data_IF_712009394152
#
_entry.id   IF_712009394152
#
_cell.length_a   1.000
_cell.length_b   1.000
_cell.length_c   1.000
_cell.angle_alpha   90.00
_cell.angle_beta   90.00
_cell.angle_gamma   90.00
#
_symmetry.space_group_name_H-M   'P 1'
#
loop_
_entity.id
_entity.type
_entity.pdbx_description
1 polymer ?
#
# COMPACT_ATOMS: atom_id res chain seq x y z
N UNK A 1 0.37 21.09 1.45
CA UNK A 1 -1.34 21.52 1.60
C UNK A 1 -1.48 21.83 0.11
N UNK A 2 -2.71 21.44 -0.59
CA UNK A 2 -4.02 21.55 -0.36
C UNK A 2 -4.63 20.38 0.19
N UNK A 3 -5.38 20.50 0.92
CA UNK A 3 -6.85 19.74 1.15
C UNK A 3 -7.91 19.59 0.25
N UNK A 4 -7.53 18.42 -0.50
CA UNK A 4 -8.92 18.38 -1.52
C UNK A 4 -10.12 18.56 -1.29
N UNK A 5 -10.73 19.51 -1.13
CA UNK A 5 -11.91 19.85 -0.13
C UNK A 5 -13.02 19.06 -1.42
N UNK A 6 -14.08 18.08 -1.15
CA UNK A 6 -14.73 17.35 -1.92
C UNK A 6 -15.69 18.42 -1.86
N UNK A 7 -16.55 19.46 -2.87
CA UNK A 7 -17.42 19.86 -2.85
C UNK A 7 -18.74 19.03 -3.75
N UNK A 8 -18.67 17.66 -3.32
CA UNK A 8 -19.65 17.13 -3.96
C UNK A 8 -19.73 16.23 -3.24
N UNK A 9 -21.60 15.42 -2.82
CA UNK A 9 -22.02 14.20 -2.65
C UNK A 9 -23.09 13.49 -3.12
N UNK A 10 -23.26 12.67 -3.00
CA UNK A 10 -24.49 11.98 -3.56
C UNK A 10 -24.76 10.48 -2.65
N UNK A 11 -26.19 10.58 -2.13
CA UNK A 11 -25.96 9.72 -1.43
C UNK A 11 -27.72 9.24 -1.96
N UNK A 12 -28.43 7.89 -1.18
CA UNK A 12 -29.67 7.53 -0.92
C UNK A 12 -29.90 7.39 0.39
N UNK A 13 -31.82 8.47 0.55
CA UNK A 13 -32.14 8.56 1.76
C UNK A 13 -33.70 8.19 1.48
N UNK A 14 -34.18 7.62 2.98
CA UNK A 14 -35.28 7.22 2.52
C UNK A 14 -36.61 7.96 2.79
N UNK A 15 -37.91 7.21 2.87
CA UNK A 15 -39.05 8.50 3.04
C UNK A 15 -39.07 9.55 4.47
N UNK A 16 -38.01 8.80 5.34
CA UNK A 16 -38.38 9.05 7.19
C UNK A 16 -37.24 10.27 7.43
N UNK A 17 -36.09 9.92 6.41
CA UNK A 17 -34.96 10.91 6.61
C UNK A 17 -35.05 11.74 5.77
N UNK A 18 -35.61 12.21 4.09
CA UNK A 18 -36.39 13.30 3.53
C UNK A 18 -37.14 13.84 4.57
N UNK A 19 -37.79 13.52 4.77
CA UNK A 19 -38.69 14.32 6.23
C UNK A 19 -38.10 14.51 7.10
N UNK A 20 -37.46 14.17 7.56
CA UNK A 20 -36.46 14.46 9.24
C UNK A 20 -35.12 15.91 8.43
N UNK A 21 -34.78 15.42 7.18
CA UNK A 21 -33.82 16.19 6.64
C UNK A 21 -34.21 17.37 5.96
N UNK A 22 -35.70 17.54 5.76
CA UNK A 22 -35.98 18.60 5.41
C UNK A 22 -36.68 19.57 6.59
N UNK A 23 -37.10 19.22 7.55
CA UNK A 23 -37.17 20.28 8.81
C UNK A 23 -36.04 20.73 9.37
N UNK A 24 -35.57 19.48 9.63
CA UNK A 24 -33.87 20.39 10.21
C UNK A 24 -33.25 21.78 9.12
N UNK A 25 -33.16 20.96 7.83
CA UNK A 25 -32.78 22.26 7.06
C UNK A 25 -33.90 23.32 7.00
N UNK A 26 -34.90 23.68 7.62
CA UNK A 26 -35.64 24.89 7.70
C UNK A 26 -35.46 25.51 8.98
N UNK A 27 -35.08 24.64 10.54
CA UNK A 27 -34.75 25.00 11.29
C UNK A 27 -33.27 25.92 10.87
N UNK A 28 -32.37 25.26 10.54
CA UNK A 28 -31.03 25.71 10.10
C UNK A 28 -30.85 26.74 9.00
N UNK A 29 -32.30 27.48 8.63
CA UNK A 29 -32.02 28.37 7.98
C UNK A 29 -31.88 28.34 6.51
N UNK A 30 -32.12 27.35 5.62
CA UNK A 30 -31.94 26.62 4.51
C UNK A 30 -33.29 27.44 3.93
N UNK A 31 -32.82 28.09 2.45
CA UNK A 31 -33.88 28.68 1.79
C UNK A 31 -34.27 27.58 0.81
N UNK A 32 -35.32 27.81 0.60
CA UNK A 32 -36.23 26.41 -0.16
C UNK A 32 -36.68 27.19 -1.65
N UNK A 33 -36.64 26.24 -2.91
CA UNK A 33 -36.52 26.40 -4.07
C UNK A 33 -37.56 25.11 -4.64
N UNK A 34 -37.92 25.38 -6.05
CA UNK A 34 -38.03 24.09 -6.45
C UNK A 34 -37.19 24.30 -7.87
N UNK A 35 -37.00 22.70 -7.99
CA UNK A 35 -35.76 22.61 -9.13
C UNK A 35 -36.74 21.40 -9.63
N UNK A 36 -36.37 21.42 -10.97
CA UNK A 36 -37.03 20.68 -12.07
C UNK A 36 -36.41 19.32 -11.77
N UNK A 37 -37.82 18.65 -11.89
CA UNK A 37 -37.77 17.24 -11.75
C UNK A 37 -37.23 16.43 -10.16
N UNK A 38 -36.95 17.32 -9.12
CA UNK A 38 -36.82 17.41 -7.71
C UNK A 38 -38.20 17.40 -6.53
N UNK A 39 -38.24 17.00 -5.90
CA UNK A 39 -39.44 16.37 -5.05
C UNK A 39 -38.93 17.82 -4.17
N UNK A 40 -37.79 18.29 -4.20
CA UNK A 40 -37.73 20.34 -3.28
C UNK A 40 -35.73 20.15 -3.46
N UNK A 41 -35.55 21.43 -3.88
CA UNK A 41 -34.02 21.90 -3.35
C UNK A 41 -34.03 23.19 -2.62
N UNK A 42 -33.11 22.84 -1.39
CA UNK A 42 -32.83 24.18 -0.18
C UNK A 42 -31.51 24.01 -0.85
N UNK A 43 -30.84 26.02 -0.31
CA UNK A 43 -29.71 26.27 -0.05
C UNK A 43 -29.36 26.92 0.94
N UNK A 44 -27.78 27.43 0.79
CA UNK A 44 -27.46 28.64 1.92
C UNK A 44 -26.52 28.87 0.77
N UNK A 45 -25.61 29.82 1.02
CA UNK A 45 -24.32 30.86 0.65
C UNK A 45 -23.35 29.64 0.20
N UNK A 46 -23.19 28.35 1.24
CA UNK A 46 -22.24 27.43 1.23
C UNK A 46 -22.65 25.89 0.31
N UNK A 47 -23.57 25.59 0.67
CA UNK A 47 -24.22 23.94 0.20
C UNK A 47 -25.11 24.47 -0.47
N UNK A 48 -25.58 23.63 -1.24
CA UNK A 48 -27.04 23.29 -2.13
C UNK A 48 -27.18 21.98 -2.24
N UNK A 49 -28.79 21.69 -1.51
CA UNK A 49 -29.72 20.83 -1.32
C UNK A 49 -30.27 20.28 -2.34
N UNK A 50 -30.28 18.83 -2.90
CA UNK A 50 -31.02 18.60 -3.92
C UNK A 50 -32.02 17.51 -3.99
N UNK A 51 -33.14 17.19 -3.34
CA UNK A 51 -33.53 15.73 -3.43
C UNK A 51 -34.15 15.43 -4.67
N UNK A 52 -34.10 14.08 -5.33
CA UNK A 52 -34.84 14.15 -6.54
C UNK A 52 -35.96 12.77 -6.38
N UNK A 53 -36.93 12.49 -7.14
CA UNK A 53 -37.83 11.62 -7.07
C UNK A 53 -36.98 10.13 -6.79
N UNK A 54 -37.63 9.40 -5.85
CA UNK A 54 -36.85 8.08 -5.44
C UNK A 54 -35.39 8.01 -4.36
N UNK A 55 -35.29 9.19 -4.13
CA UNK A 55 -34.43 9.72 -2.68
C UNK A 55 -33.28 9.71 -2.63
N UNK A 56 -33.21 9.90 -4.28
CA UNK A 56 -31.55 10.98 -4.39
C UNK A 56 -31.17 11.99 -4.14
N UNK A 57 -30.27 11.88 -3.19
CA UNK A 57 -29.68 13.16 -2.56
C UNK A 57 -28.84 13.98 -3.00
N UNK A 58 -28.34 15.11 -3.68
CA UNK A 58 -27.19 15.49 -4.19
C UNK A 58 -27.00 16.89 -3.02
N UNK A 59 -25.67 16.80 -2.78
CA UNK A 59 -25.44 18.01 -1.60
C UNK A 59 -24.54 18.27 -2.68
N UNK A 60 -23.71 19.79 -3.12
CA UNK A 60 -22.73 20.69 -3.40
C UNK A 60 -22.66 22.12 -2.93
N UNK A 61 -21.07 21.96 -3.39
CA UNK A 61 -20.88 23.81 -3.08
C UNK A 61 -19.68 23.64 -2.04
N UNK A 62 -18.73 24.58 -1.92
CA UNK A 62 -17.75 24.55 -0.76
C UNK A 62 -17.75 24.02 0.43
N UNK A 63 -18.92 24.29 1.49
CA UNK A 63 -19.37 23.60 2.45
C UNK A 63 -19.61 22.52 2.66
N UNK A 64 -19.68 21.36 1.91
CA UNK A 64 -20.41 20.45 1.38
C UNK A 64 -19.50 19.39 2.47
N UNK A 65 -18.69 19.27 2.34
CA UNK A 65 -17.71 18.56 3.65
C UNK A 65 -18.18 18.52 4.83
N UNK A 66 -18.21 20.00 5.57
CA UNK A 66 -18.55 19.58 6.80
C UNK A 66 -19.92 19.89 6.63
N UNK A 67 -20.70 20.16 5.94
CA UNK A 67 -22.70 19.30 5.71
C UNK A 67 -22.13 17.72 6.31
N UNK A 68 -21.65 17.25 5.18
CA UNK A 68 -21.87 15.89 5.22
C UNK A 68 -21.15 14.84 6.88
N UNK A 69 -20.29 15.81 6.97
CA UNK A 69 -19.48 15.07 8.46
C UNK A 69 -19.97 15.37 9.82
N UNK A 70 -20.60 16.62 9.63
CA UNK A 70 -21.06 17.21 10.90
C UNK A 70 -22.53 17.59 11.69
N UNK A 71 -23.24 17.42 9.68
CA UNK A 71 -24.84 17.49 10.17
C UNK A 71 -25.42 16.10 9.07
N UNK A 72 -25.47 15.48 8.56
CA UNK A 72 -25.74 14.63 7.27
C UNK A 72 -25.76 13.17 7.83
N UNK A 73 -24.45 13.17 8.32
CA UNK A 73 -24.28 11.55 8.77
C UNK A 73 -24.42 11.65 10.24
N UNK A 74 -24.13 12.06 11.08
CA UNK A 74 -24.48 11.68 12.83
C UNK A 74 -26.20 12.51 12.76
N UNK A 75 -26.96 12.92 12.52
CA UNK A 75 -28.43 13.65 12.36
C UNK A 75 -29.41 12.71 11.37
N UNK A 76 -28.83 12.33 9.86
CA UNK A 76 -29.79 11.77 8.93
C UNK A 76 -29.56 10.67 8.84
N UNK A 77 -28.08 10.27 8.00
CA UNK A 77 -27.79 8.77 7.94
C UNK A 77 -27.49 8.16 9.16
N UNK A 78 -27.08 8.28 10.22
CA UNK A 78 -26.50 7.27 10.97
C UNK A 78 -25.54 6.79 11.24
N UNK A 79 -24.62 7.15 10.09
CA UNK A 79 -23.23 6.55 9.52
C UNK A 79 -22.52 7.36 9.16
N UNK A 80 -21.41 7.25 9.44
CA UNK A 80 -19.95 7.99 8.88
C UNK A 80 -19.52 7.16 8.02
N UNK A 81 -19.18 8.30 6.60
CA UNK A 81 -18.70 7.42 5.14
C UNK A 81 -17.80 8.32 4.62
N UNK A 82 -18.52 9.64 4.80
CA UNK A 82 -17.67 10.76 3.54
C UNK A 82 -16.63 11.15 4.28
N UNK A 83 -15.38 10.65 3.67
CA UNK A 83 -13.65 11.15 4.16
C UNK A 83 -12.70 9.92 4.85
N UNK A 84 -13.66 8.74 5.34
CA UNK A 84 -13.53 7.76 5.73
C UNK A 84 -13.23 6.30 4.92
N UNK A 85 -13.81 6.36 3.23
CA UNK A 85 -14.14 5.33 3.10
C UNK A 85 -12.95 4.14 3.04
N UNK A 86 -11.82 4.94 3.12
CA UNK A 86 -10.56 3.53 2.58
C UNK A 86 -10.42 3.38 4.48
N UNK A 87 -10.54 3.89 5.68
CA UNK A 87 -10.53 3.09 7.00
C UNK A 87 -11.83 2.52 6.86
N UNK A 88 -12.90 2.54 6.76
CA UNK A 88 -14.23 1.74 6.84
C UNK A 88 -14.20 0.66 6.05
N UNK A 89 -13.62 0.77 4.69
CA UNK A 89 -13.29 -0.60 3.63
C UNK A 89 -12.72 -1.24 4.43
N UNK A 90 -11.44 -1.20 5.41
CA UNK A 90 -9.92 -1.83 6.00
C UNK A 90 -11.06 -2.47 6.97
N UNK A 91 -12.00 -2.14 7.98
CA UNK A 91 -13.05 -2.57 8.73
C UNK A 91 -13.66 -3.70 8.46
N UNK A 92 -14.09 -3.43 7.35
CA UNK A 92 -15.39 -4.33 6.93
C UNK A 92 -14.65 -5.47 5.71
N UNK A 93 -13.10 -5.47 5.37
CA UNK A 93 -12.49 -6.59 5.18
C UNK A 93 -12.53 -6.67 3.32
N UNK A 94 -12.52 -5.62 2.69
CA UNK A 94 -12.69 -5.56 1.18
C UNK A 94 -11.63 -6.34 1.22
N UNK A 95 -11.64 -6.71 -0.77
CA UNK A 95 -10.47 -7.04 -1.32
C UNK A 95 -9.68 -5.94 -1.57
N UNK A 96 -8.16 -6.06 -1.55
CA UNK A 96 -7.21 -4.96 -1.43
C UNK A 96 -5.69 -6.10 -1.87
N UNK A 97 -4.76 -4.92 -2.22
CA UNK A 97 -3.60 -5.16 -2.53
C UNK A 97 -2.74 -4.83 -0.93
N UNK A 98 -1.83 -5.59 -0.66
CA UNK A 98 -0.49 -5.44 0.40
C UNK A 98 0.27 -5.28 -0.58
N UNK A 99 1.29 -4.88 -0.26
CA UNK A 99 3.14 -4.75 -0.43
C UNK A 99 3.70 -4.64 0.70
N UNK A 100 4.82 -5.28 0.10
CA UNK A 100 5.48 -5.69 1.43
C UNK A 100 7.44 -5.66 0.55
N UNK A 101 8.35 -5.23 1.06
CA UNK A 101 9.72 -5.92 0.43
C UNK A 101 10.75 -6.65 1.50
N UNK A 102 11.50 -7.13 1.09
CA UNK A 102 12.29 -8.13 1.51
C UNK A 102 14.22 -7.56 1.52
N UNK A 103 15.13 -7.94 2.04
CA UNK A 103 16.58 -7.26 1.37
C UNK A 103 17.05 -5.80 1.37
N UNK A 104 16.33 -5.38 2.09
CA UNK A 104 16.90 -3.40 2.24
C UNK A 104 17.89 -3.58 3.36
N UNK A 105 17.88 -4.24 4.36
CA UNK A 105 18.83 -3.72 5.28
C UNK A 105 20.19 -5.20 5.15
N UNK A 106 19.69 -5.87 4.02
CA UNK A 106 20.75 -6.86 3.93
C UNK A 106 21.76 -6.40 2.42
N UNK A 107 22.91 -6.27 3.25
CA UNK A 107 24.18 -6.37 2.26
C UNK A 107 24.24 -7.25 0.98
N UNK A 108 24.55 -8.48 1.43
CA UNK A 108 24.27 -9.14 0.18
C UNK A 108 23.10 -9.75 -0.50
N UNK A 109 22.96 -9.61 -1.66
CA UNK A 109 21.48 -10.11 -2.11
C UNK A 109 20.55 -9.24 -2.87
N UNK A 110 19.67 -9.95 -3.47
CA UNK A 110 18.65 -8.75 -4.34
C UNK A 110 17.89 -7.77 -2.96
N UNK A 111 17.40 -7.23 -3.44
CA UNK A 111 15.77 -5.96 -3.48
C UNK A 111 15.00 -6.87 -3.62
N UNK A 112 13.88 -7.31 -2.74
CA UNK A 112 12.59 -7.64 -3.48
C UNK A 112 11.33 -7.41 -3.11
N UNK A 113 10.43 -6.45 -3.84
CA UNK A 113 9.26 -5.88 -3.48
C UNK A 113 8.31 -7.32 -4.09
N UNK A 114 7.68 -7.13 -3.25
CA UNK A 114 6.13 -8.13 -3.72
C UNK A 114 4.53 -7.31 -3.03
N UNK A 115 3.76 -7.88 -4.48
CA UNK A 115 2.41 -7.14 -4.05
C UNK A 115 1.43 -8.37 -4.26
N UNK A 116 0.32 -8.69 -3.50
CA UNK A 116 0.00 -9.29 -3.29
C UNK A 116 -1.64 -8.95 -3.23
N UNK A 117 -2.71 -9.34 -4.10
CA UNK A 117 -4.08 -9.42 -4.13
C UNK A 117 -5.14 -10.15 -3.08
N UNK A 118 -5.05 -9.57 -2.55
CA UNK A 118 -6.39 -10.86 -1.14
C UNK A 118 -7.52 -10.48 -1.52
N UNK A 119 -8.48 -11.17 -1.84
CA UNK A 119 -9.58 -11.40 -1.68
C UNK A 119 -10.40 -11.56 -0.58
N UNK A 120 -11.88 -10.66 -0.28
CA UNK A 120 -12.30 -10.29 1.11
C UNK A 120 -12.56 -11.99 1.57
N UNK A 121 -13.11 -12.44 0.69
CA UNK A 121 -13.43 -14.40 1.19
C UNK A 121 -11.93 -15.19 1.79
N UNK A 122 -11.30 -14.65 0.95
CA UNK A 122 -9.52 -15.42 1.33
C UNK A 122 -9.09 -14.65 2.57
N UNK A 123 -9.38 -13.67 3.58
CA UNK A 123 -9.01 -13.22 4.49
C UNK A 123 -8.80 -13.87 5.94
N UNK A 124 -10.15 -14.59 5.89
CA UNK A 124 -10.15 -15.37 7.16
C UNK A 124 -8.88 -16.52 6.89
N UNK A 125 -9.38 -17.38 5.86
CA UNK A 125 -8.25 -18.67 5.36
C UNK A 125 -6.84 -18.25 5.96
N UNK A 126 -6.63 -16.82 5.16
CA UNK A 126 -5.20 -16.91 4.94
C UNK A 126 -4.64 -16.37 6.99
N UNK A 127 -5.47 -15.54 7.70
CA UNK A 127 -5.16 -15.99 9.14
C UNK A 127 -5.07 -17.06 9.62
N UNK A 128 -5.95 -17.75 9.54
CA UNK A 128 -6.28 -19.17 9.93
C UNK A 128 -5.42 -20.23 9.80
N UNK A 129 -4.36 -20.10 8.68
CA UNK A 129 -3.53 -21.14 7.74
C UNK A 129 -2.04 -20.31 8.65
N UNK A 130 -2.11 -18.85 8.95
CA UNK A 130 -0.90 -18.27 9.99
C UNK A 130 -0.46 -17.59 9.12
N UNK A 131 -1.01 -16.47 8.28
CA UNK A 131 -0.49 -15.71 7.55
C UNK A 131 -0.17 -14.14 8.43
N UNK A 132 1.36 -14.10 8.57
CA UNK A 132 1.29 -13.00 9.77
C UNK A 132 3.28 -12.13 9.20
N UNK A 133 3.17 -11.33 10.03
CA UNK A 133 4.76 -10.57 9.76
C UNK A 133 5.86 -11.91 9.57
N UNK A 134 6.12 -11.64 8.12
CA UNK A 134 7.52 -12.71 8.18
C UNK A 134 8.44 -12.66 8.84
N UNK A 135 9.03 -12.19 9.84
CA UNK A 135 9.74 -11.68 10.43
C UNK A 135 9.83 -13.06 11.80
N UNK A 136 8.63 -13.16 12.28
CA UNK A 136 8.22 -13.85 12.85
C UNK A 136 8.26 -15.42 13.04
N UNK A 137 8.39 -15.33 11.07
CA UNK A 137 8.26 -17.18 10.62
C UNK A 137 9.46 -17.77 10.43
N UNK A 138 9.62 -19.17 10.78
CA UNK A 138 10.46 -19.80 10.11
C UNK A 138 10.86 -20.08 8.71
N UNK A 139 12.02 -20.55 8.47
CA UNK A 139 12.10 -20.95 6.92
C UNK A 139 10.94 -21.83 6.48
N UNK A 140 11.12 -22.63 7.35
CA UNK A 140 9.86 -24.11 7.04
C UNK A 140 8.56 -23.20 6.81
N UNK A 141 7.85 -22.55 7.95
CA UNK A 141 6.84 -21.63 7.48
C UNK A 141 6.88 -20.24 6.42
N UNK A 142 8.16 -19.79 5.96
CA UNK A 142 8.20 -18.76 4.91
C UNK A 142 7.79 -20.03 3.60
N UNK A 143 7.86 -21.06 3.67
CA UNK A 143 7.94 -21.85 2.25
C UNK A 143 6.91 -22.78 2.07
N UNK A 144 6.15 -23.11 3.31
CA UNK A 144 4.77 -23.43 3.25
C UNK A 144 3.61 -22.44 2.94
N UNK A 145 4.09 -21.26 3.71
CA UNK A 145 3.17 -20.00 3.70
C UNK A 145 3.16 -19.14 1.72
N UNK A 146 4.66 -19.27 1.46
CA UNK A 146 4.52 -18.74 0.50
C UNK A 146 3.45 -19.29 -0.92
N UNK A 147 3.60 -20.87 -0.66
CA UNK A 147 2.84 -22.10 -1.74
C UNK A 147 1.58 -21.43 -1.70
N UNK A 148 1.32 -21.54 -0.05
CA UNK A 148 -0.31 -21.37 -0.11
C UNK A 148 -0.63 -19.92 -0.66
N UNK A 149 -0.27 -18.58 -0.44
CA UNK A 149 -0.69 -17.23 -1.19
C UNK A 149 -0.34 -17.22 -2.17
N UNK A 150 0.39 -18.06 -3.07
CA UNK A 150 1.00 -18.03 -4.34
C UNK A 150 -0.44 -19.04 -5.01
N UNK A 151 -0.88 -19.97 -4.46
CA UNK A 151 -2.20 -20.77 -4.55
C UNK A 151 -3.58 -19.88 -4.90
N UNK A 152 -3.80 -19.19 -3.55
CA UNK A 152 -4.70 -18.24 -3.47
C UNK A 152 -4.94 -16.76 -3.91
N UNK A 153 -4.08 -16.28 -4.33
CA UNK A 153 -3.58 -14.51 -4.42
C UNK A 153 -3.23 -14.52 -5.61
N UNK A 154 -3.43 -13.83 -6.48
CA UNK A 154 -2.97 -13.51 -7.43
C UNK A 154 -1.98 -12.12 -7.14
N UNK A 155 -0.40 -12.56 -7.46
CA UNK A 155 1.02 -11.46 -7.08
C UNK A 155 1.58 -11.12 -7.86
N UNK A 156 2.59 -10.24 -7.49
CA UNK A 156 3.54 -9.75 -8.70
C UNK A 156 4.85 -9.24 -7.79
N UNK A 157 5.93 -9.92 -8.50
CA UNK A 157 7.48 -9.40 -7.56
C UNK A 157 8.03 -8.57 -8.44
N UNK A 158 8.81 -7.67 -7.87
CA UNK A 158 10.17 -6.88 -8.34
C UNK A 158 11.58 -7.19 -7.74
N UNK A 159 11.82 -8.26 -8.66
CA UNK A 159 13.35 -8.21 -7.94
C UNK A 159 14.50 -7.57 -9.14
N UNK A 160 15.12 -7.15 -7.85
CA UNK A 160 16.54 -5.89 -8.28
C UNK A 160 17.65 -6.70 -7.25
N UNK A 161 18.03 -7.54 -8.74
CA UNK A 161 19.50 -8.47 -8.44
C UNK A 161 20.70 -7.21 -8.47
N UNK A 162 22.11 -7.39 -7.22
CA UNK A 162 23.22 -7.05 -6.88
C UNK A 162 23.62 -5.77 -7.91
N UNK A 163 23.45 -6.53 -9.59
CA UNK A 163 24.14 -5.44 -10.61
C UNK A 163 23.43 -4.51 -10.67
N UNK A 164 22.32 -4.70 -11.04
CA UNK A 164 20.57 -4.05 -11.19
C UNK A 164 20.97 -2.75 -10.07
N UNK A 165 20.52 -3.18 -9.02
CA UNK A 165 20.55 -2.25 -7.56
C UNK A 165 21.51 -1.27 -7.68
N UNK A 166 22.80 -2.04 -7.77
CA UNK A 166 23.85 -0.89 -7.89
C UNK A 166 23.79 0.15 -9.21
N UNK A 167 23.42 -0.41 -10.68
CA UNK A 167 23.23 0.58 -10.99
C UNK A 167 22.03 1.81 -11.17
N UNK A 168 21.26 0.83 -10.52
CA UNK A 168 19.91 2.01 -10.37
C UNK A 168 20.14 2.77 -8.90
N UNK A 169 20.47 2.40 -7.88
CA UNK A 169 21.02 2.99 -6.76
C UNK A 169 21.80 4.16 -7.50
N UNK A 170 22.93 4.15 -8.32
CA UNK A 170 24.38 5.23 -8.26
C UNK A 170 23.54 6.07 -9.25
N UNK A 171 22.45 6.27 -9.96
CA UNK A 171 21.58 6.84 -10.63
C UNK A 171 20.78 7.93 -9.47
N UNK A 172 19.76 7.06 -8.69
CA UNK A 172 18.75 7.67 -8.03
C UNK A 172 19.28 8.03 -6.75
N UNK A 173 20.46 7.80 -6.42
CA UNK A 173 20.95 8.33 -4.67
C UNK A 173 20.75 8.22 -3.17
N UNK A 174 19.06 7.74 -3.60
CA UNK A 174 18.52 7.37 -2.08
C UNK A 174 17.73 5.78 -2.27
N UNK A 175 17.81 5.46 -1.65
CA UNK A 175 17.26 3.95 -1.12
C UNK A 175 15.62 4.33 -1.08
N UNK A 176 15.43 5.21 -0.51
CA UNK A 176 13.53 5.17 -0.12
C UNK A 176 13.29 5.40 -1.80
N UNK A 177 13.33 6.38 -2.04
CA UNK A 177 12.99 6.74 -3.85
C UNK A 177 13.59 5.16 -4.60
N UNK A 178 14.01 4.60 -4.80
CA UNK A 178 14.66 3.26 -5.46
C UNK A 178 12.99 1.99 -4.90
N UNK A 179 12.87 2.19 -3.08
CA UNK A 179 11.53 1.61 -2.63
C UNK A 179 10.62 2.10 -3.39
N UNK A 180 10.32 3.15 -3.07
CA UNK A 180 8.41 3.31 -3.83
C UNK A 180 8.64 3.57 -5.17
N UNK A 181 9.96 3.23 -5.98
CA UNK A 181 9.60 3.30 -7.87
C UNK A 181 9.07 1.75 -7.65
N UNK A 182 9.98 0.47 -6.99
CA UNK A 182 9.56 -0.99 -6.58
C UNK A 182 8.67 -1.12 -6.53
N UNK A 183 7.82 -0.72 -5.68
CA UNK A 183 6.93 -0.40 -4.62
C UNK A 183 5.78 0.03 -5.84
N UNK A 184 5.70 1.06 -6.08
CA UNK A 184 4.51 1.70 -7.38
C UNK A 184 4.65 0.58 -9.16
N UNK A 185 5.74 -0.03 -9.05
CA UNK A 185 6.39 -1.17 -10.16
C UNK A 185 5.44 -2.39 -9.78
N UNK A 186 5.56 -2.96 -8.33
CA UNK A 186 4.80 -3.97 -7.95
C UNK A 186 3.01 -3.56 -8.31
N UNK A 187 2.78 -2.68 -7.69
CA UNK A 187 1.52 -2.21 -8.05
C UNK A 187 0.79 -2.45 -9.42
N UNK A 188 1.32 -1.59 -9.96
CA UNK A 188 0.69 -1.57 -11.68
C UNK A 188 1.20 -2.94 -11.67
N UNK A 189 1.96 -3.77 -11.97
CA UNK A 189 2.03 -5.02 -12.67
C UNK A 189 1.08 -5.88 -12.00
N UNK A 190 0.67 -5.98 -10.73
CA UNK A 190 -0.67 -6.41 -10.25
C UNK A 190 -1.93 -6.05 -10.38
N UNK A 191 -2.00 -4.60 -10.34
CA UNK A 191 -3.16 -3.79 -11.01
C UNK A 191 -3.32 -4.16 -13.03
N UNK A 192 -2.56 -4.90 -13.66
CA UNK A 192 -2.35 -5.82 -14.65
C UNK A 192 -3.32 -6.90 -15.17
N UNK A 193 -3.36 -7.49 -14.12
CA UNK A 193 -3.98 -8.99 -13.49
C UNK A 193 -5.34 -8.85 -13.37
N UNK A 194 -5.75 -7.72 -12.03
CA UNK A 194 -6.49 -7.32 -11.08
C UNK A 194 -7.17 -6.50 -11.03
N UNK A 195 -8.51 -6.10 -11.13
CA UNK A 195 -9.40 -5.09 -10.36
C UNK A 195 -9.53 -4.80 -9.07
N UNK A 196 -8.67 -3.78 -8.48
CA UNK A 196 -8.11 -3.32 -6.97
C UNK A 196 -8.38 -1.64 -6.90
N UNK A 197 -9.12 -1.12 -6.62
CA UNK A 197 -9.19 0.15 -5.86
C UNK A 197 -8.28 0.40 -4.71
N UNK A 198 -8.18 -0.17 -3.51
CA UNK A 198 -7.40 -0.82 -2.77
C UNK A 198 -6.05 -1.28 -2.19
N UNK A 199 -5.05 -0.26 -1.95
CA UNK A 199 -3.64 -0.93 -1.61
C UNK A 199 -3.17 0.19 0.04
N UNK A 200 -2.83 -1.22 0.11
CA UNK A 200 -1.97 -0.80 1.52
C UNK A 200 -0.50 -1.49 1.66
N UNK A 201 0.49 -0.56 2.19
CA UNK A 201 2.18 -0.81 2.41
C UNK A 201 2.56 -0.47 3.54
N UNK A 202 2.79 -1.23 4.57
CA UNK A 202 4.00 -0.50 5.69
C UNK A 202 4.98 0.75 5.10
N UNK A 203 4.45 1.48 6.07
CA UNK A 203 5.35 2.77 6.42
C UNK A 203 6.88 2.37 6.17
N UNK A 204 7.69 2.81 5.03
CA UNK A 204 9.23 3.08 4.94
C UNK A 204 9.67 4.30 4.81
N UNK A 205 9.00 5.56 5.03
CA UNK A 205 9.37 6.73 4.12
C UNK A 205 8.13 7.92 4.39
N UNK A 206 7.89 9.24 3.81
CA UNK A 206 7.02 10.04 3.55
C UNK A 206 6.16 9.17 2.51
N UNK A 207 4.77 9.48 3.09
CA UNK A 207 3.61 9.19 1.86
C UNK A 207 3.79 9.89 0.51
N UNK A 208 4.19 11.10 0.58
CA UNK A 208 3.89 11.52 -0.71
C UNK A 208 5.19 10.66 -1.75
N UNK A 209 6.07 10.16 -1.44
CA UNK A 209 7.31 9.36 -2.38
C UNK A 209 6.80 7.77 -2.73
N UNK A 210 5.81 7.49 -2.55
CA UNK A 210 5.52 6.20 -3.03
C UNK A 210 4.35 6.94 -3.86
N UNK A 211 3.44 7.40 -3.77
CA UNK A 211 2.69 8.39 -4.53
C UNK A 211 3.00 9.20 -5.88
N UNK A 212 4.23 9.72 -5.69
CA UNK A 212 4.99 10.60 -6.80
C UNK A 212 5.41 9.30 -7.74
N UNK A 213 6.08 8.06 -7.32
CA UNK A 213 6.19 7.05 -8.14
C UNK A 213 5.14 6.23 -8.73
N UNK A 214 3.68 6.13 -8.21
CA UNK A 214 2.87 5.50 -8.83
C UNK A 214 2.68 5.74 -10.53
N UNK A 215 2.33 4.92 -11.07
CA UNK A 215 2.25 4.90 -12.35
C UNK A 215 0.71 4.83 -13.06
N UNK A 216 0.34 4.54 -14.34
CA UNK A 216 -1.00 5.05 -14.65
C UNK A 216 -2.12 4.02 -13.97
N UNK A 217 -1.75 2.86 -13.80
CA UNK A 217 -3.04 2.11 -12.80
C UNK A 217 -3.15 2.70 -11.35
N UNK A 218 -1.53 2.44 -11.04
CA UNK A 218 -2.07 2.77 -9.58
C UNK A 218 -2.05 4.41 -9.00
N UNK A 219 -2.07 5.32 -9.85
CA UNK A 219 -2.76 6.85 -9.71
C UNK A 219 -4.42 6.33 -9.64
N UNK A 220 -5.02 5.26 -9.72
CA UNK A 220 -6.56 5.49 -9.51
C UNK A 220 -6.68 4.57 -8.62
N UNK A 221 -5.60 4.05 -7.32
CA UNK A 221 -5.72 3.38 -6.13
C UNK A 221 -5.74 4.62 -5.28
N UNK A 222 -6.75 4.18 -4.26
CA UNK A 222 -6.77 4.75 -2.72
C UNK A 222 -5.74 3.64 -2.33
N UNK A 223 -4.06 4.66 -2.24
CA UNK A 223 -3.54 4.22 -1.35
C UNK A 223 -3.11 4.68 -0.20
N UNK A 224 -2.99 3.63 0.76
CA UNK A 224 -3.04 3.72 2.76
C UNK A 224 -1.60 3.59 2.48
N UNK A 225 -0.90 3.87 3.72
CA UNK A 225 0.13 3.44 4.82
C UNK A 225 0.01 3.68 5.82
N UNK A 226 0.02 2.42 6.07
CA UNK A 226 0.52 2.34 7.57
C UNK A 226 1.59 2.06 8.43
N UNK A 227 1.39 2.62 10.02
CA UNK A 227 2.73 2.01 10.86
C UNK A 227 2.04 0.73 10.97
N UNK A 228 2.88 -0.33 11.42
CA UNK A 228 2.46 -1.65 11.63
C UNK A 228 1.92 -2.36 10.46
N UNK A 229 2.18 -2.41 9.46
CA UNK A 229 1.58 -2.31 8.06
C UNK A 229 1.40 -4.09 8.08
N UNK A 230 2.15 -4.53 8.69
CA UNK A 230 2.28 -6.51 8.97
C UNK A 230 1.12 -6.90 9.33
N UNK A 231 0.37 -6.05 10.34
CA UNK A 231 -0.91 -6.32 10.74
C UNK A 231 -1.93 -6.83 9.39
N UNK A 232 -2.05 -6.07 8.61
CA UNK A 232 -2.62 -6.47 7.53
C UNK A 232 -2.32 -7.56 6.63
N UNK A 233 -3.57 -8.75 6.36
CA UNK A 233 -3.67 -10.15 5.62
C UNK A 233 -2.51 -9.55 4.53
N UNK A 234 -2.74 -8.78 3.62
CA UNK A 234 -2.10 -8.89 2.40
C UNK A 234 -0.64 -8.49 2.53
N UNK A 235 -0.11 -7.20 3.16
CA UNK A 235 0.43 -6.65 3.41
C UNK A 235 1.75 -8.34 4.16
N UNK A 236 1.38 -8.69 5.30
CA UNK A 236 1.77 -10.42 5.62
C UNK A 236 1.91 -11.00 4.22
N UNK A 237 0.99 -11.34 3.20
CA UNK A 237 1.21 -12.39 2.62
C UNK A 237 2.30 -11.81 1.56
N UNK A 238 2.41 -10.23 1.07
CA UNK A 238 3.22 -9.57 -0.11
C UNK A 238 4.64 -10.03 0.86
N UNK A 239 4.71 -9.80 2.56
CA UNK A 239 5.87 -9.49 2.76
C UNK A 239 6.74 -11.14 2.86
N UNK A 240 5.76 -12.63 3.02
CA UNK A 240 5.94 -14.01 3.05
C UNK A 240 6.70 -14.21 1.18
N UNK A 241 5.72 -13.53 0.25
CA UNK A 241 6.32 -13.78 -0.84
C UNK A 241 7.45 -13.17 -1.08
N UNK A 242 8.14 -11.85 -0.58
CA UNK A 242 9.10 -10.86 -0.36
C UNK A 242 10.04 -12.28 -0.31
N UNK A 243 9.94 -12.36 1.11
CA UNK A 243 10.90 -12.88 2.55
C UNK A 243 11.19 -14.02 1.36
N UNK A 244 10.35 -14.94 1.01
CA UNK A 244 10.63 -16.45 0.37
C UNK A 244 11.72 -16.18 -0.83
N UNK A 245 11.35 -15.25 -1.67
CA UNK A 245 11.97 -14.88 -3.12
C UNK A 245 13.69 -14.90 -2.31
N UNK A 246 13.71 -13.24 -1.39
CA UNK A 246 14.74 -13.24 -1.00
C UNK A 246 15.77 -14.13 -0.56
N UNK A 247 15.10 -15.40 0.31
CA UNK A 247 16.01 -16.56 0.94
C UNK A 247 16.67 -17.65 -0.45
N UNK A 248 15.49 -17.50 -1.30
CA UNK A 248 15.76 -18.14 -2.50
C UNK A 248 16.91 -17.67 -2.98
N UNK A 249 16.71 -16.66 -3.16
CA UNK A 249 17.78 -15.88 -4.51
C UNK A 249 19.28 -15.80 -3.38
N UNK A 250 19.16 -15.55 -2.19
CA UNK A 250 20.23 -15.93 -1.53
C UNK A 250 21.20 -17.04 -1.79
N UNK A 251 19.87 -18.46 -1.45
CA UNK A 251 20.84 -19.47 -1.66
C UNK A 251 21.24 -20.12 -3.26
N UNK A 252 20.52 -19.39 -4.18
CA UNK A 252 21.33 -19.28 -5.58
C UNK A 252 22.41 -18.93 -5.63
N UNK A 253 23.01 -17.52 -5.54
CA UNK A 253 23.86 -16.18 -5.27
C UNK A 253 25.10 -17.55 -3.93
N UNK A 254 25.11 -17.96 -3.20
CA UNK A 254 25.84 -19.08 -3.03
C UNK A 254 26.23 -20.10 -3.00
N UNK A 255 25.52 -20.92 -3.38
CA UNK A 255 25.67 -21.72 -4.16
C UNK A 255 26.50 -21.45 -5.80
N UNK A 256 26.34 -20.46 -6.52
CA UNK A 256 26.93 -20.04 -7.29
C UNK A 256 28.63 -19.24 -6.86
N UNK A 257 29.00 -18.73 -6.08
CA UNK A 257 29.96 -18.55 -5.60
C UNK A 257 30.60 -19.76 -5.10
N UNK A 258 30.18 -20.55 -4.15
CA UNK A 258 30.50 -21.81 -3.55
C UNK A 258 30.85 -21.56 -1.78
N UNK A 259 30.09 -20.37 -1.46
CA UNK A 259 29.97 -19.92 0.02
C UNK A 259 28.87 -19.62 0.41
N UNK A 260 28.26 -19.55 1.80
CA UNK A 260 27.49 -19.43 2.41
C UNK A 260 27.55 -17.73 2.59
N UNK A 261 26.47 -16.87 1.82
CA UNK A 261 26.31 -15.67 2.30
C UNK A 261 25.20 -15.52 3.57
N UNK A 262 26.12 -14.95 4.48
CA UNK A 262 25.13 -14.20 6.09
C UNK A 262 24.72 -12.67 5.41
N UNK A 263 23.09 -13.35 6.47
CA UNK A 263 21.95 -12.33 5.99
C UNK A 263 22.13 -10.82 6.70
N UNK A 264 22.15 -10.01 6.53
CA UNK A 264 21.99 -8.42 7.41
C UNK A 264 22.61 -7.46 6.90
N UNK A 265 23.91 -7.08 7.97
CA UNK A 265 25.27 -6.15 7.96
C UNK A 265 26.06 -6.07 9.05
N UNK A 266 26.28 -6.91 9.90
CA UNK A 266 26.87 -7.33 10.97
C UNK A 266 28.14 -8.33 11.07
N UNK A 267 28.64 -8.70 11.76
CA UNK A 267 30.31 -8.83 12.06
C UNK A 267 30.53 -10.01 11.12
N UNK A 268 29.93 -11.37 10.76
CA UNK A 268 29.86 -12.56 10.33
C UNK A 268 29.90 -11.97 8.56
N UNK A 269 28.80 -11.00 8.30
CA UNK A 269 29.07 -10.51 6.70
C UNK A 269 29.83 -9.66 6.33
N UNK A 270 30.86 -8.70 7.03
CA UNK A 270 32.20 -8.33 7.01
C UNK A 270 32.85 -8.88 7.06
N UNK A 271 33.22 -10.48 7.67
CA UNK A 271 34.41 -10.95 7.37
C UNK A 271 34.02 -11.83 5.84
N UNK A 272 32.48 -12.53 5.82
CA UNK A 272 32.38 -13.13 4.05
C UNK A 272 32.67 -11.76 3.47
N UNK A 273 32.34 -11.03 3.54
CA UNK A 273 32.72 -9.59 2.08
C UNK A 273 33.92 -9.33 2.04
N UNK A 274 35.04 -9.42 3.20
CA UNK A 274 36.20 -9.38 2.71
C UNK A 274 36.97 -9.76 2.44
N UNK A 275 36.73 -11.32 2.66
CA UNK A 275 37.31 -13.16 1.79
C UNK A 275 36.96 -12.67 0.53
N UNK A 276 35.51 -12.42 0.01
CA UNK A 276 35.22 -12.21 -1.39
C UNK A 276 35.33 -11.01 -1.82
N UNK A 277 36.05 -9.89 -1.31
CA UNK A 277 36.93 -8.67 -2.19
C UNK A 277 37.79 -9.01 -2.15
N UNK A 278 38.99 -9.98 -1.12
CA UNK A 278 40.05 -10.13 -1.57
C UNK A 278 40.41 -11.26 -2.91
N UNK A 279 39.20 -12.29 -2.76
CA UNK A 279 39.26 -13.15 -4.15
C UNK A 279 38.56 -12.51 -5.24
N UNK A 280 37.78 -11.78 -5.57
CA UNK A 280 36.86 -10.95 -6.86
C UNK A 280 37.15 -9.71 -6.97
N UNK A 281 37.45 -9.09 -6.08
CA UNK A 281 37.48 -7.29 -5.89
C UNK A 281 36.82 -6.82 -5.72
N UNK A 282 36.24 -5.46 -6.29
CA UNK A 282 35.27 -4.74 -6.29
C UNK A 282 33.85 -4.97 -7.48
N UNK A 283 34.98 -5.22 -8.17
CA UNK A 283 33.69 -5.74 -9.37
C UNK A 283 33.06 -7.02 -9.23
N UNK A 284 33.61 -8.26 -8.60
CA UNK A 284 33.21 -9.64 -8.46
C UNK A 284 31.83 -9.09 -6.99
N UNK A 285 32.25 -8.63 -6.17
CA UNK A 285 31.55 -8.29 -5.40
C UNK A 285 30.39 -7.25 -5.45
N UNK A 286 30.37 -6.24 -6.31
CA UNK A 286 29.41 -6.02 -7.07
C UNK A 286 28.31 -6.55 -7.37
N UNK A 287 28.43 -7.50 -8.26
CA UNK A 287 27.47 -8.87 -8.48
C UNK A 287 26.62 -9.31 -7.55
N UNK A 288 26.95 -9.30 -6.60
CA UNK A 288 26.25 -10.24 -5.45
C UNK A 288 25.81 -9.44 -4.05
N UNK A 289 26.09 -8.48 -3.86
CA UNK A 289 26.33 -7.33 -3.09
C UNK A 289 25.90 -5.99 -3.30
N UNK A 290 25.39 -5.12 -2.07
CA UNK A 290 24.57 -3.77 -2.71
C UNK A 290 26.21 -2.57 -2.13
N UNK A 291 26.97 -2.32 -3.03
CA UNK A 291 28.13 -1.61 -2.90
C UNK A 291 28.26 0.00 -2.20
N UNK A 292 26.97 0.69 -2.20
CA UNK A 292 26.72 1.93 -1.28
C UNK A 292 26.90 1.41 0.24
N UNK A 293 26.68 0.39 0.68
CA UNK A 293 26.86 0.17 2.23
C UNK A 293 28.21 0.80 2.45
N UNK A 294 27.84 1.42 4.16
CA UNK A 294 28.96 1.73 4.79
C UNK A 294 30.40 0.34 4.86
N UNK A 295 30.08 -0.88 4.66
CA UNK A 295 30.68 -2.00 4.60
C UNK A 295 31.52 -1.95 3.87
N UNK A 296 31.71 -1.40 2.40
CA UNK A 296 32.88 -1.47 1.22
C UNK A 296 33.40 0.19 1.55
N UNK A 297 33.39 0.99 2.30
CA UNK A 297 33.96 2.12 2.59
C UNK A 297 35.28 1.60 3.83
N UNK A 298 35.19 0.62 4.40
CA UNK A 298 36.01 -0.69 5.95
C UNK A 298 36.68 -0.99 4.90
N UNK A 299 36.52 -1.78 3.26
CA UNK A 299 37.40 -2.29 2.93
C UNK A 299 38.26 -1.84 2.24
N UNK A 300 38.14 -0.18 1.69
CA UNK A 300 38.68 0.03 0.20
C UNK A 300 39.68 0.86 1.65
N UNK A 301 39.76 0.99 2.75
CA UNK A 301 40.54 1.82 3.31
C UNK A 301 42.19 0.69 3.92
N UNK A 302 42.03 -0.68 3.75
CA UNK A 302 43.23 -1.16 3.94
C UNK A 302 43.46 -1.43 2.76
#
# INVERSE_FOLDING_TARGET
MPSNTRNYYVCQVGVRQSSLLKALLEEKGFQFREVPYAEWGAFTQDVHVVLYSKGKLVIQGKGTQDFVQFFLEPQILKEIKFGYEGELAMKEGVSHIGVDESGKGDFFGPLVIAAAYVKKEKIGKLIDEGVKDSKKLTSQAINRLSKLVRDLCPHALVVINPDRYNTLYEKIKNLNRLLAWGHARSIENLLSKVDCSHVILDQFGSEHLVLNALMEKGKKVSLKQMHHGEEDVAVAAASILARHEFLKRMEELGKKIGMELPRGAGFKVIEVATTLFQKEGLEGLSKIAKIHFKIVDKMNKN
#
